data_IF_754074754059
#
_entry.id   IF_754074754059
#
_cell.length_a   1.000
_cell.length_b   1.000
_cell.length_c   1.000
_cell.angle_alpha   90.00
_cell.angle_beta   90.00
_cell.angle_gamma   90.00
#
_symmetry.space_group_name_H-M   'P 1'
#
loop_
_entity.id
_entity.type
_entity.pdbx_description
1 polymer ?
#
# COMPACT_ATOMS: atom_id res chain seq x y z
N UNK A 1 -10.74 7.40 13.89
CA UNK A 1 -10.16 7.63 12.20
C UNK A 1 -8.55 7.25 12.29
N UNK A 2 -7.73 6.45 11.38
CA UNK A 2 -6.06 6.72 10.80
C UNK A 2 -5.91 8.15 10.84
N UNK A 3 -4.76 8.36 11.28
CA UNK A 3 -4.10 9.88 10.80
C UNK A 3 -4.11 9.67 9.25
N UNK A 4 -4.38 11.02 8.77
CA UNK A 4 -4.00 11.35 7.29
C UNK A 4 -2.43 11.58 6.65
N UNK A 5 -1.85 10.37 6.85
CA UNK A 5 -0.86 9.98 6.76
C UNK A 5 -0.19 9.38 5.10
N UNK A 6 -1.40 9.38 4.42
CA UNK A 6 -1.16 8.38 2.82
C UNK A 6 -1.78 9.30 2.12
N UNK A 7 -0.80 9.25 0.85
CA UNK A 7 -0.78 10.89 -0.35
C UNK A 7 -0.79 9.73 -1.51
N UNK A 8 -1.21 10.81 -2.55
CA UNK A 8 -1.45 9.95 -4.02
C UNK A 8 -1.80 11.37 -4.94
N UNK A 9 -1.43 11.27 -6.03
CA UNK A 9 -1.91 12.14 -6.79
C UNK A 9 -3.00 12.12 -7.43
N UNK A 10 -3.62 13.54 -7.73
CA UNK A 10 -4.98 13.25 -8.01
C UNK A 10 -4.83 14.37 -9.62
N UNK A 11 -4.78 14.06 -10.98
CA UNK A 11 -4.33 14.48 -12.17
C UNK A 11 -5.34 14.34 -13.03
N UNK A 12 -5.56 15.53 -13.89
CA UNK A 12 -6.19 15.65 -14.79
C UNK A 12 -5.67 15.44 -16.14
N UNK A 13 -7.06 14.41 -16.74
CA UNK A 13 -6.20 14.52 -18.32
C UNK A 13 -7.22 14.34 -18.87
N UNK A 14 -7.93 15.31 -19.97
CA UNK A 14 -9.00 15.72 -20.82
C UNK A 14 -10.21 16.21 -20.23
N UNK A 15 -9.62 16.82 -19.30
CA UNK A 15 -10.72 17.00 -17.77
C UNK A 15 -11.64 16.34 -17.24
N UNK A 16 -10.99 15.31 -16.91
CA UNK A 16 -11.67 14.29 -16.31
C UNK A 16 -10.25 14.24 -15.12
N UNK A 17 -10.59 14.33 -13.67
CA UNK A 17 -10.18 14.13 -13.03
C UNK A 17 -9.74 12.69 -12.35
N UNK A 18 -8.50 11.96 -12.13
CA UNK A 18 -7.90 10.71 -12.07
C UNK A 18 -7.19 10.50 -10.74
N UNK A 19 -7.51 9.51 -9.92
CA UNK A 19 -6.83 9.12 -8.82
C UNK A 19 -5.65 8.11 -9.53
N UNK A 20 -4.32 8.80 -9.00
CA UNK A 20 -2.68 8.25 -9.27
C UNK A 20 -2.23 7.57 -7.71
N UNK A 21 -2.41 6.19 -7.36
CA UNK A 21 -1.62 6.12 -6.01
C UNK A 21 -0.63 4.91 -6.59
N UNK A 22 1.01 5.26 -6.31
CA UNK A 22 2.02 4.32 -6.16
C UNK A 22 3.09 4.32 -4.84
N UNK A 23 2.15 4.52 -4.31
CA UNK A 23 2.54 4.86 -2.90
C UNK A 23 2.06 3.99 -1.69
N UNK A 24 0.51 3.38 -1.79
CA UNK A 24 -0.15 3.05 -1.15
C UNK A 24 0.68 2.14 -0.43
N UNK A 25 1.25 1.09 -1.24
CA UNK A 25 2.05 -0.15 -0.45
C UNK A 25 1.25 -1.48 -0.32
N UNK A 26 0.24 -1.88 0.07
CA UNK A 26 -0.42 -2.57 0.64
C UNK A 26 -1.07 -3.63 -0.25
N UNK A 27 -1.70 -3.52 -1.68
CA UNK A 27 -1.97 -4.01 -3.09
C UNK A 27 -1.50 -3.49 -3.89
N UNK A 28 -1.75 -3.96 -5.06
CA UNK A 28 -2.46 -2.75 -6.50
C UNK A 28 -3.55 -1.74 -5.89
N UNK A 29 -3.21 -1.09 -6.73
CA UNK A 29 -4.08 0.33 -6.74
C UNK A 29 -4.32 0.92 -8.18
N UNK A 30 -5.31 0.88 -8.73
CA UNK A 30 -5.22 0.35 -10.23
C UNK A 30 -5.59 2.34 -10.29
N UNK A 31 -5.25 3.13 -11.76
CA UNK A 31 -5.93 3.99 -12.02
C UNK A 31 -7.47 3.85 -12.04
N UNK A 32 -7.94 4.86 -11.41
CA UNK A 32 -9.68 5.14 -11.49
C UNK A 32 -9.55 6.78 -11.62
N UNK A 33 -10.98 6.88 -12.59
CA UNK A 33 -11.51 8.47 -12.60
C UNK A 33 -12.57 8.61 -10.87
N UNK A 34 -12.32 9.84 -10.66
CA UNK A 34 -12.95 10.65 -9.75
C UNK A 34 -13.78 10.03 -9.74
N UNK A 35 -15.17 9.39 -9.75
CA UNK A 35 -16.15 9.46 -10.12
C UNK A 35 -16.81 8.13 -8.99
N UNK A 36 -18.41 8.39 -8.50
CA UNK A 36 -18.82 7.42 -7.67
C UNK A 36 -19.33 6.10 -8.41
N UNK A 37 -18.92 4.62 -8.22
CA UNK A 37 -18.52 3.45 -8.67
C UNK A 37 -18.09 3.23 -9.80
N UNK A 38 -16.87 4.11 -9.59
CA UNK A 38 -15.85 3.92 -10.59
C UNK A 38 -15.58 2.36 -10.15
N UNK A 39 -14.86 1.57 -11.23
CA UNK A 39 -14.70 0.59 -11.15
C UNK A 39 -13.20 0.23 -12.20
N UNK A 40 -12.14 -1.07 -11.16
CA UNK A 40 -11.14 -1.53 -12.16
C UNK A 40 -10.94 -2.85 -11.62
N UNK A 41 -10.43 -3.80 -12.82
CA UNK A 41 -9.57 -4.87 -12.21
C UNK A 41 -8.49 -4.78 -12.55
N UNK A 42 -7.72 -5.47 -11.58
CA UNK A 42 -5.96 -5.26 -11.36
C UNK A 42 -5.68 -7.03 -11.95
N UNK A 43 -4.34 -6.29 -12.51
CA UNK A 43 -3.95 -7.40 -13.23
C UNK A 43 -3.61 -9.25 -12.07
N UNK A 44 -4.14 -8.60 -10.93
CA UNK A 44 -3.86 -10.10 -9.72
C UNK A 44 -5.23 -10.50 -9.20
N UNK A 45 -6.35 -10.05 -10.47
CA UNK A 45 -7.77 -10.22 -10.30
C UNK A 45 -8.67 -9.67 -9.45
N UNK A 46 -8.09 -8.76 -8.29
CA UNK A 46 -8.72 -8.07 -7.77
C UNK A 46 -9.74 -6.80 -8.21
N UNK A 47 -10.91 -6.48 -8.03
CA UNK A 47 -11.88 -5.66 -8.57
C UNK A 47 -11.51 -4.40 -7.07
N UNK A 48 -11.88 -3.05 -7.80
CA UNK A 48 -11.29 -2.54 -6.66
C UNK A 48 -12.58 -1.04 -7.25
N UNK A 49 -12.76 -0.66 -6.20
CA UNK A 49 -14.35 0.65 -6.42
C UNK A 49 -14.41 1.89 -5.53
N UNK A 50 -14.57 2.51 -6.39
CA UNK A 50 -14.40 4.28 -5.76
C UNK A 50 -15.82 4.74 -5.52
N UNK A 51 -15.74 4.82 -4.27
CA UNK A 51 -17.39 4.92 -3.64
C UNK A 51 -17.53 6.50 -3.33
N UNK A 52 -18.03 7.54 -3.45
CA UNK A 52 -18.34 8.81 -2.92
C UNK A 52 -19.17 8.42 -1.61
N UNK A 53 -18.59 9.59 0.00
CA UNK A 53 -18.83 9.26 1.01
C UNK A 53 -19.27 10.65 1.06
N UNK A 54 -20.45 10.96 2.48
CA UNK A 54 -20.27 12.10 2.89
C UNK A 54 -19.80 11.77 4.46
N UNK A 55 -18.79 13.39 4.14
CA UNK A 55 -18.11 13.91 5.64
C UNK A 55 -18.95 14.57 6.46
N UNK A 56 -18.53 14.40 7.84
CA UNK A 56 -19.25 15.54 8.53
C UNK A 56 -19.20 17.17 7.95
N UNK A 57 -20.02 18.22 8.16
CA UNK A 57 -20.19 19.30 7.43
C UNK A 57 -20.26 19.26 6.13
N UNK A 58 -20.79 18.00 5.53
CA UNK A 58 -21.57 17.91 4.22
C UNK A 58 -20.33 17.86 3.16
N UNK A 59 -19.20 17.95 3.38
CA UNK A 59 -18.06 17.66 2.58
C UNK A 59 -17.87 16.44 2.20
N UNK A 60 -17.86 16.45 0.58
CA UNK A 60 -17.74 14.77 -0.16
C UNK A 60 -16.37 14.26 -0.12
N UNK A 61 -16.06 13.16 0.50
CA UNK A 61 -15.44 12.42 1.02
C UNK A 61 -15.22 11.12 -0.55
N UNK A 62 -13.79 10.22 -0.39
CA UNK A 62 -14.23 8.85 -1.22
C UNK A 62 -13.83 7.95 -0.31
N UNK A 63 -13.99 6.79 -0.78
CA UNK A 63 -13.23 5.24 -0.38
C UNK A 63 -13.00 4.41 -1.31
N UNK A 64 -11.85 4.11 -1.32
CA UNK A 64 -11.17 3.42 -2.37
C UNK A 64 -11.68 1.71 -1.69
N UNK A 65 -11.76 0.90 -2.50
CA UNK A 65 -12.97 -0.61 -1.87
C UNK A 65 -12.18 -1.14 -2.58
N UNK A 66 -11.62 -2.44 -2.21
CA UNK A 66 -11.15 -3.47 -3.12
C UNK A 66 -11.69 -4.82 -2.50
N UNK A 67 -12.32 -5.99 -3.63
CA UNK A 67 -12.43 -7.04 -3.32
C UNK A 67 -11.92 -7.53 -4.09
N UNK A 68 -10.98 -9.21 -3.50
CA UNK A 68 -9.94 -10.05 -3.88
C UNK A 68 -9.13 -11.12 -2.96
N UNK A 69 -8.44 -11.38 -3.78
CA UNK A 69 -7.84 -12.65 -2.54
C UNK A 69 -6.89 -11.89 -1.60
N UNK A 70 -6.80 -11.99 -0.43
CA UNK A 70 -6.18 -11.28 0.63
C UNK A 70 -4.87 -11.81 0.88
N UNK A 71 -4.68 -12.77 -0.06
CA UNK A 71 -2.74 -12.74 -0.06
C UNK A 71 -2.28 -12.27 -1.08
N UNK A 72 -3.03 -11.35 -2.09
CA UNK A 72 -2.13 -10.55 -2.59
C UNK A 72 -2.40 -8.64 -2.10
N UNK A 73 -2.55 -8.36 -0.68
CA UNK A 73 -2.40 -7.85 -0.23
C UNK A 73 -1.75 -7.56 1.08
N UNK A 74 -0.63 -6.84 2.32
CA UNK A 74 -0.24 -6.98 3.02
C UNK A 74 -0.41 -7.69 4.52
N UNK A 75 -1.40 -8.26 3.94
CA UNK A 75 -2.69 -9.05 5.08
C UNK A 75 -3.05 -8.90 6.12
N UNK A 76 -3.44 -7.54 6.23
CA UNK A 76 -5.10 -6.56 7.11
C UNK A 76 -6.44 -7.15 6.20
N UNK A 77 -6.69 -7.29 5.01
CA UNK A 77 -7.82 -7.70 4.50
C UNK A 77 -8.26 -9.17 4.88
N UNK A 78 -10.08 -8.81 4.85
CA UNK A 78 -10.93 -10.13 4.85
C UNK A 78 -10.75 -10.44 3.62
N UNK A 79 -11.37 -11.93 3.50
CA UNK A 79 -11.53 -12.76 2.27
C UNK A 79 -12.84 -12.42 2.13
N UNK A 80 -13.37 -11.76 0.81
CA UNK A 80 -14.32 -11.93 -0.34
C UNK A 80 -14.78 -10.56 0.19
N UNK A 81 -15.83 -10.23 -0.79
CA UNK A 81 -16.59 -8.25 -0.79
C UNK A 81 -15.23 -7.52 -0.82
N UNK A 82 -15.71 -6.48 -1.09
CA UNK A 82 -15.13 -5.05 -1.22
C UNK A 82 -14.78 -4.57 0.11
N UNK A 83 -13.61 -4.96 0.47
CA UNK A 83 -13.42 -4.11 2.09
C UNK A 83 -12.44 -2.97 1.83
N UNK A 84 -12.27 -1.85 2.47
CA UNK A 84 -12.09 -0.61 2.54
C UNK A 84 -10.70 -0.40 2.82
N UNK A 85 -9.75 0.21 1.86
CA UNK A 85 -8.40 0.15 1.74
C UNK A 85 -8.21 1.62 2.75
N UNK A 86 -8.73 2.74 2.44
CA UNK A 86 -8.05 3.98 2.43
C UNK A 86 -9.33 4.94 2.20
N UNK A 87 -9.95 6.51 2.48
CA UNK A 87 -10.47 7.28 2.56
C UNK A 87 -10.15 8.45 2.40
N UNK A 88 -10.46 9.30 1.36
CA UNK A 88 -10.05 10.75 0.85
C UNK A 88 -10.86 11.67 0.63
N UNK A 89 -10.22 13.05 0.77
CA UNK A 89 -11.09 14.14 0.28
C UNK A 89 -9.98 14.75 -1.23
N UNK A 90 -10.63 15.61 -1.71
CA UNK A 90 -10.09 16.53 -2.74
C UNK A 90 -9.23 17.78 -2.04
N UNK A 91 -9.14 17.75 -0.70
CA UNK A 91 -8.48 18.99 -0.33
C UNK A 91 -6.85 19.33 -1.00
N UNK A 92 -6.71 20.83 -1.10
CA UNK A 92 -5.07 20.47 -1.92
C UNK A 92 -4.29 20.34 -0.90
N UNK A 93 -3.14 19.44 -0.87
CA UNK A 93 -2.03 19.14 0.09
C UNK A 93 -1.28 20.22 -0.81
N UNK A 94 -0.30 20.80 0.23
CA UNK A 94 0.89 21.37 0.48
C UNK A 94 1.67 20.71 1.08
N UNK A 95 3.09 21.00 0.24
CA UNK A 95 4.40 20.50 0.64
C UNK A 95 4.60 20.70 2.37
N UNK A 96 4.43 21.59 2.95
CA UNK A 96 4.30 21.65 4.87
C UNK A 96 3.72 20.61 5.14
N UNK A 97 2.39 20.43 4.41
CA UNK A 97 1.08 19.28 5.42
C UNK A 97 2.06 17.73 4.75
N UNK A 98 2.93 17.58 3.70
CA UNK A 98 3.63 15.88 3.43
C UNK A 98 4.73 15.95 4.11
N UNK A 99 5.57 17.54 4.57
CA UNK A 99 6.32 17.17 5.63
C UNK A 99 6.08 16.43 6.85
N UNK A 100 4.91 17.29 7.51
CA UNK A 100 4.22 17.08 8.42
C UNK A 100 4.02 15.67 8.79
N UNK A 101 2.94 15.23 7.79
CA UNK A 101 2.37 13.69 7.31
C UNK A 101 3.97 12.71 7.77
N UNK A 102 5.09 12.98 7.26
CA UNK A 102 6.11 12.29 6.76
C UNK A 102 7.23 12.33 8.08
N UNK A 103 6.85 13.24 9.14
CA UNK A 103 7.74 13.40 10.09
C UNK A 103 7.23 12.56 11.12
N UNK A 104 5.61 12.31 10.74
CA UNK A 104 4.78 11.60 11.77
C UNK A 104 5.41 10.36 11.74
N UNK A 105 5.05 9.90 10.00
CA UNK A 105 5.16 8.41 9.74
C UNK A 105 6.14 8.10 9.74
N UNK A 106 7.49 8.76 9.62
CA UNK A 106 9.11 8.43 9.93
C UNK A 106 9.65 7.94 11.10
N UNK A 107 8.81 8.85 12.22
CA UNK A 107 9.43 9.06 13.43
C UNK A 107 8.96 9.24 14.65
N UNK A 108 7.15 9.13 14.88
CA UNK A 108 6.46 8.71 15.93
C UNK A 108 6.50 7.20 16.48
N UNK A 109 6.77 7.11 17.59
CA UNK A 109 6.67 5.69 17.87
C UNK A 109 5.77 5.12 17.78
N UNK A 110 4.71 5.90 17.58
CA UNK A 110 3.13 4.78 17.83
C UNK A 110 3.11 4.91 16.33
N UNK A 111 4.02 5.06 15.16
CA UNK A 111 4.09 4.66 13.91
C UNK A 111 4.50 3.38 13.59
N UNK A 112 2.89 2.82 12.86
CA UNK A 112 3.59 1.43 12.64
C UNK A 112 5.11 1.50 11.42
N UNK A 113 5.47 2.36 10.95
CA UNK A 113 6.63 2.33 9.97
C UNK A 113 8.08 2.32 10.53
N UNK A 114 7.85 3.08 11.69
CA UNK A 114 9.09 3.33 13.03
C UNK A 114 9.11 1.43 13.80
N UNK A 115 8.24 0.95 13.79
CA UNK A 115 8.68 -0.09 15.09
C UNK A 115 8.80 -1.43 14.00
N UNK A 116 8.25 -1.18 12.61
CA UNK A 116 8.52 -2.89 11.77
C UNK A 116 9.23 -2.42 10.35
N UNK A 117 10.44 -2.83 9.82
CA UNK A 117 10.79 -3.19 8.66
C UNK A 117 9.55 -3.70 7.78
N UNK A 118 9.11 -3.00 6.96
CA UNK A 118 7.85 -3.37 5.58
C UNK A 118 8.40 -3.11 4.27
N UNK A 119 8.19 -4.26 3.37
CA UNK A 119 8.88 -4.14 2.44
C UNK A 119 7.68 -4.69 0.85
N UNK A 120 6.96 -4.03 0.37
CA UNK A 120 6.37 -4.62 -0.91
C UNK A 120 6.67 -4.56 -1.87
N UNK A 121 5.91 -5.16 -2.96
CA UNK A 121 5.87 -4.66 -4.24
C UNK A 121 4.74 -5.82 -5.42
N UNK A 122 4.04 -5.38 -6.02
CA UNK A 122 3.09 -5.80 -7.26
C UNK A 122 4.02 -6.31 -8.33
N UNK A 123 3.31 -7.45 -8.20
CA UNK A 123 4.13 -8.50 -9.33
C UNK A 123 3.12 -8.71 -10.42
N UNK A 124 3.38 -8.56 -11.58
CA UNK A 124 3.02 -9.26 -13.37
C UNK A 124 1.29 -9.65 -12.70
N UNK A 125 1.19 -10.83 -12.27
CA UNK A 125 -0.53 -11.44 -11.84
C UNK A 125 -0.07 -11.63 -9.76
N UNK A 126 0.36 -10.94 -9.52
CA UNK A 126 0.25 -10.79 -8.20
C UNK A 126 1.22 -10.35 -7.04
N UNK A 127 1.62 -10.48 -6.55
CA UNK A 127 1.76 -9.59 -4.81
C UNK A 127 2.97 -10.40 -4.04
N UNK A 128 4.43 -9.34 -3.45
CA UNK A 128 4.76 -9.93 -2.11
C UNK A 128 5.14 -8.69 -1.04
N UNK A 129 5.46 -9.14 -0.26
CA UNK A 129 5.20 -8.68 1.43
C UNK A 129 6.19 -9.68 2.10
N UNK A 130 7.46 -8.10 2.75
CA UNK A 130 8.36 -8.50 4.13
C UNK A 130 7.76 -7.83 4.84
N UNK A 131 7.31 -8.30 6.26
CA UNK A 131 6.72 -7.60 7.58
C UNK A 131 8.00 -7.87 8.63
N UNK A 132 8.47 -7.75 8.84
CA UNK A 132 9.82 -7.83 9.81
C UNK A 132 10.40 -9.46 9.60
N UNK A 133 10.39 -10.56 9.74
CA UNK A 133 11.04 -11.56 8.63
C UNK A 133 9.87 -12.37 7.99
N UNK A 134 8.92 -12.25 8.46
CA UNK A 134 7.46 -12.90 7.57
C UNK A 134 7.24 -12.48 6.00
N UNK A 135 7.50 -13.42 5.48
CA UNK A 135 7.53 -13.40 3.98
C UNK A 135 6.19 -14.19 3.28
N UNK A 136 5.57 -13.12 1.94
CA UNK A 136 4.66 -13.75 1.86
C UNK A 136 4.59 -13.77 0.33
N UNK A 137 4.37 -14.27 -0.71
CA UNK A 137 4.18 -13.92 -2.15
C UNK A 137 2.92 -15.04 -2.68
N UNK A 138 2.52 -13.97 -3.91
CA UNK A 138 1.96 -15.15 -4.60
C UNK A 138 1.79 -14.60 -6.54
N UNK A 139 2.40 -15.18 -7.00
CA UNK A 139 2.57 -14.91 -8.55
C UNK A 139 1.62 -16.10 -9.17
N UNK A 140 0.50 -15.23 -10.06
CA UNK A 140 -0.74 -16.31 -10.53
C UNK A 140 -1.39 -17.77 -9.32
N UNK A 141 -1.15 -18.75 -9.55
CA UNK A 141 -1.61 -19.31 -8.40
C UNK A 141 -0.54 -19.92 -7.76
N UNK A 142 0.98 -19.77 -7.76
CA UNK A 142 1.65 -20.29 -7.12
C UNK A 142 2.03 -18.96 -5.77
N UNK A 143 2.45 -19.86 -4.70
CA UNK A 143 2.22 -18.83 -3.35
C UNK A 143 3.35 -19.20 -2.79
N UNK A 144 4.39 -18.52 -1.99
CA UNK A 144 4.99 -18.73 -0.46
C UNK A 144 4.79 -17.98 0.23
N UNK A 145 5.17 -18.55 1.82
CA UNK A 145 4.70 -17.92 2.48
C UNK A 145 5.96 -18.53 3.99
N UNK A 146 6.74 -17.94 5.30
CA UNK A 146 7.33 -18.15 5.74
C UNK A 146 8.54 -17.32 6.48
N UNK A 147 9.40 -17.43 7.67
CA UNK A 147 9.63 -16.62 7.92
C UNK A 147 11.28 -16.59 7.69
N UNK A 148 12.05 -15.53 7.31
CA UNK A 148 13.60 -15.55 6.78
C UNK A 148 14.38 -15.83 7.88
N UNK A 149 14.72 -16.46 8.55
CA UNK A 149 15.38 -16.70 9.82
C UNK A 149 17.11 -16.47 9.32
N UNK A 150 17.98 -16.16 8.36
CA UNK A 150 19.24 -16.06 7.85
C UNK A 150 19.00 -14.81 7.35
N UNK A 151 19.69 -13.61 7.74
CA UNK A 151 20.38 -12.60 7.10
C UNK A 151 20.68 -12.36 5.88
N UNK A 152 21.72 -13.14 5.06
CA UNK A 152 22.32 -13.70 4.17
C UNK A 152 20.51 -13.83 2.99
N UNK A 153 20.29 -14.26 3.30
CA UNK A 153 18.73 -14.49 2.59
C UNK A 153 17.91 -13.19 2.52
N UNK A 154 17.84 -12.89 3.99
CA UNK A 154 16.81 -11.33 3.65
C UNK A 154 17.61 -10.77 2.71
N UNK A 155 18.59 -10.11 2.96
CA UNK A 155 19.03 -8.98 1.82
C UNK A 155 19.44 -9.68 0.08
N UNK A 156 19.40 -10.73 0.17
CA UNK A 156 19.55 -11.57 -1.15
C UNK A 156 18.07 -10.83 -1.70
N UNK A 157 16.60 -11.13 -1.14
CA UNK A 157 15.46 -11.32 -1.47
C UNK A 157 14.89 -9.57 -1.17
N UNK A 158 15.72 -8.43 -0.25
CA UNK A 158 15.63 -7.47 -0.88
C UNK A 158 16.00 -6.76 -2.22
N UNK A 159 17.10 -7.33 -2.29
CA UNK A 159 17.79 -6.96 -3.84
C UNK A 159 16.96 -7.27 -4.93
N UNK A 160 16.87 -8.94 -4.95
CA UNK A 160 15.97 -10.08 -5.99
C UNK A 160 14.64 -9.59 -6.06
N UNK A 161 14.07 -9.59 -5.49
CA UNK A 161 12.27 -9.32 -4.93
C UNK A 161 11.95 -8.14 -5.23
N UNK A 162 12.37 -7.05 -4.36
CA UNK A 162 12.31 -6.22 -4.16
C UNK A 162 12.39 -4.84 -4.55
N UNK A 163 14.09 -5.15 -5.49
CA UNK A 163 14.52 -3.50 -5.57
C UNK A 163 15.57 -3.34 -5.08
N UNK A 164 15.56 -3.19 -3.51
CA UNK A 164 16.08 -2.83 -2.77
C UNK A 164 17.62 -3.18 -2.04
N UNK A 165 18.88 -2.47 -3.10
CA UNK A 165 19.89 -3.57 -2.40
C UNK A 165 20.75 -2.43 -0.91
N UNK A 166 20.59 -3.17 -0.06
CA UNK A 166 21.32 -3.24 1.30
C UNK A 166 22.50 -3.95 1.67
N UNK A 167 23.47 -3.27 2.05
CA UNK A 167 24.88 -3.39 2.67
C UNK A 167 24.43 -4.23 3.47
N UNK A 168 25.93 -5.46 4.54
CA UNK A 168 25.57 -5.99 5.08
C UNK A 168 25.25 -5.16 6.68
N UNK A 169 26.12 -3.88 6.65
CA UNK A 169 25.55 -3.15 7.75
C UNK A 169 24.09 -2.28 7.99
N UNK A 170 23.90 -2.16 6.65
CA UNK A 170 22.32 -2.02 6.92
C UNK A 170 21.28 -3.16 7.52
N UNK A 171 21.57 -4.13 6.96
CA UNK A 171 20.58 -5.21 7.58
C UNK A 171 21.33 -5.69 9.16
N UNK A 172 22.09 -5.45 9.41
CA UNK A 172 22.32 -5.37 11.17
C UNK A 172 21.84 -4.43 11.54
N UNK A 173 21.84 -3.39 11.22
CA UNK A 173 20.99 -2.38 11.71
C UNK A 173 19.59 -2.26 12.16
N UNK A 174 18.78 -3.31 11.06
CA UNK A 174 17.53 -3.69 11.05
C UNK A 174 17.43 -4.52 12.27
N UNK A 175 18.46 -4.86 13.04
CA UNK A 175 18.04 -5.73 14.34
C UNK A 175 16.88 -6.46 14.33
N UNK A 176 17.19 -7.87 12.70
CA UNK A 176 15.84 -8.62 13.15
C UNK A 176 16.16 -9.76 13.36
N UNK A 177 17.41 -10.14 13.79
CA UNK A 177 18.25 -11.90 13.64
C UNK A 177 19.38 -11.57 15.01
#
# INVERSE_FOLDING_TARGET
MPPLTHTFSLVTIDGQAWIADTGFGGSYTPVLPLADGAEATAPDGARFRLEATSRDHGEQGWMLLRDGDPMTTDGRGASGGFQPQYSFTIAEVFDADLLLGNHWTSTAPASRFTQTAIASIVLPNGFASLMGRTYRRRSGTDTASGEITDPRVYRIRMSLLFGIDLSVEDIAALNLF
#
